data_IF_164953233982
#
_entry.id   IF_164953233982
#
_cell.length_a   1.000
_cell.length_b   1.000
_cell.length_c   1.000
_cell.angle_alpha   90.00
_cell.angle_beta   90.00
_cell.angle_gamma   90.00
#
_symmetry.space_group_name_H-M   'P 1'
#
loop_
_entity.id
_entity.type
_entity.pdbx_description
1 polymer ?
#
# COMPACT_ATOMS: atom_id res chain seq x y z
N UNK A 1 -4.76 13.58 1.59
CA UNK A 1 -4.32 12.63 0.38
C UNK A 1 -2.38 13.11 0.27
N UNK A 2 -2.70 14.19 0.16
CA UNK A 2 -1.13 14.88 -0.08
C UNK A 2 -0.46 14.96 0.71
N UNK A 3 -0.42 15.18 2.07
CA UNK A 3 0.34 14.34 3.01
C UNK A 3 1.22 13.23 2.64
N UNK A 4 0.12 12.23 2.85
CA UNK A 4 0.45 10.74 2.91
C UNK A 4 1.67 10.48 1.80
N UNK A 5 1.17 11.17 0.04
CA UNK A 5 1.92 11.33 -0.75
C UNK A 5 3.32 12.08 -0.78
N UNK A 6 3.49 13.40 -0.40
CA UNK A 6 4.53 14.25 0.03
C UNK A 6 5.78 13.12 0.89
N UNK A 7 5.24 12.20 1.73
CA UNK A 7 5.81 11.82 2.90
C UNK A 7 6.33 10.05 2.19
N UNK A 8 5.57 9.93 1.06
CA UNK A 8 6.22 8.30 0.65
C UNK A 8 7.21 9.25 -0.57
N UNK A 9 7.23 9.72 -0.87
CA UNK A 9 8.13 10.62 -1.94
C UNK A 9 9.22 11.43 -1.17
N UNK A 10 9.64 11.53 0.31
CA UNK A 10 10.64 11.41 0.71
C UNK A 10 11.55 10.35 1.48
N UNK A 11 10.91 9.40 1.10
CA UNK A 11 11.78 8.18 0.95
C UNK A 11 12.61 7.45 0.06
N UNK A 12 13.59 6.48 0.04
CA UNK A 12 14.21 5.98 -0.86
C UNK A 12 14.16 4.73 -0.89
N UNK A 13 14.73 4.12 -2.29
CA UNK A 13 14.67 2.73 -2.42
C UNK A 13 15.12 1.52 -1.21
N UNK A 14 16.04 2.12 -0.55
CA UNK A 14 17.10 1.37 0.33
C UNK A 14 16.17 1.40 1.59
N UNK A 15 15.74 2.48 1.94
CA UNK A 15 14.41 2.58 3.14
C UNK A 15 13.36 1.76 2.98
N UNK A 16 13.51 0.80 1.86
CA UNK A 16 12.06 0.40 2.21
C UNK A 16 11.87 -1.00 1.85
N UNK A 17 11.64 -1.66 3.46
CA UNK A 17 11.94 -2.98 3.48
C UNK A 17 10.96 -4.33 3.26
N UNK A 18 10.84 -4.97 2.35
CA UNK A 18 10.08 -6.42 1.53
C UNK A 18 10.38 -7.64 2.62
N UNK A 19 9.49 -7.98 3.74
CA UNK A 19 9.60 -9.41 4.39
C UNK A 19 9.90 -10.71 3.54
N UNK A 20 10.29 -11.22 4.38
CA UNK A 20 10.45 -12.62 3.12
C UNK A 20 8.99 -13.34 2.99
N UNK A 21 8.06 -12.90 4.09
CA UNK A 21 6.67 -13.73 4.13
C UNK A 21 6.24 -13.10 2.94
N UNK A 22 6.53 -11.51 3.09
CA UNK A 22 5.76 -10.64 1.66
C UNK A 22 6.28 -11.40 0.45
N UNK A 23 7.40 -11.62 0.41
CA UNK A 23 8.00 -12.09 -0.74
C UNK A 23 7.26 -13.25 -1.28
N UNK A 24 7.14 -14.33 -0.57
CA UNK A 24 6.24 -15.33 -0.45
C UNK A 24 4.95 -14.97 -1.35
N UNK A 25 4.47 -14.17 -0.77
CA UNK A 25 3.15 -14.23 -1.10
C UNK A 25 3.06 -12.95 -2.50
N UNK A 26 4.18 -13.00 -3.00
CA UNK A 26 4.20 -12.08 -4.50
C UNK A 26 4.52 -12.67 -5.16
N UNK A 27 5.20 -13.87 -4.69
CA UNK A 27 5.28 -15.03 -5.89
C UNK A 27 4.07 -16.12 -6.01
N UNK A 28 3.29 -15.93 -4.99
CA UNK A 28 1.98 -16.62 -4.98
C UNK A 28 0.92 -15.60 -5.95
N UNK A 29 1.22 -14.70 -5.98
CA UNK A 29 0.26 -13.84 -6.45
C UNK A 29 0.80 -13.14 -7.94
N UNK A 30 1.47 -13.46 -8.53
CA UNK A 30 2.53 -13.54 -9.33
C UNK A 30 2.86 -11.34 -9.49
N UNK A 31 2.39 -11.14 -8.46
CA UNK A 31 3.18 -9.50 -7.99
C UNK A 31 4.49 -9.17 -8.18
N UNK A 32 4.99 -8.44 -9.26
CA UNK A 32 6.46 -8.31 -9.17
C UNK A 32 6.88 -7.39 -8.08
N UNK A 33 7.73 -7.25 -7.44
CA UNK A 33 8.45 -6.43 -6.64
C UNK A 33 8.95 -5.15 -6.99
N UNK A 34 9.56 -5.11 -7.97
CA UNK A 34 9.49 -3.32 -8.15
C UNK A 34 7.97 -2.94 -8.60
N UNK A 35 6.68 -3.44 -8.30
CA UNK A 35 5.51 -2.68 -8.70
C UNK A 35 5.72 -1.86 -7.41
N UNK A 36 5.94 -2.59 -6.39
CA UNK A 36 6.20 -2.49 -4.71
C UNK A 36 6.47 -1.42 -4.71
N UNK A 37 8.11 -0.91 -5.15
CA UNK A 37 9.08 -0.02 -5.12
C UNK A 37 8.05 1.23 -6.56
N UNK A 38 8.16 1.03 -7.46
CA UNK A 38 7.07 2.01 -8.32
C UNK A 38 5.88 2.84 -7.74
N UNK A 39 5.32 2.22 -7.07
CA UNK A 39 3.77 2.37 -6.05
C UNK A 39 4.17 3.39 -5.01
N UNK A 40 5.40 2.98 -3.99
CA UNK A 40 5.74 3.49 -3.30
C UNK A 40 6.61 4.96 -3.31
N UNK A 41 7.14 4.81 -4.35
CA UNK A 41 7.99 5.44 -4.83
C UNK A 41 7.56 7.00 -5.33
N UNK A 42 6.55 6.17 -6.23
CA UNK A 42 6.25 7.03 -7.33
C UNK A 42 4.41 7.51 -7.11
N UNK A 43 4.03 8.01 -6.05
CA UNK A 43 2.40 7.43 -5.90
C UNK A 43 1.27 8.31 -6.45
N UNK A 44 1.58 8.44 -7.59
CA UNK A 44 0.59 8.87 -8.93
C UNK A 44 -0.41 8.42 -8.50
N UNK A 45 -0.46 6.94 -8.87
CA UNK A 45 -1.54 6.14 -8.25
C UNK A 45 -2.20 6.10 -7.36
N UNK A 46 -1.73 6.59 -6.41
CA UNK A 46 -2.54 6.49 -4.98
C UNK A 46 -4.06 7.30 -4.78
N UNK A 47 -5.19 6.30 -4.65
CA UNK A 47 -6.32 6.79 -4.99
C UNK A 47 -7.28 7.22 -3.58
N UNK A 48 -6.42 5.91 -2.49
CA UNK A 48 -7.23 6.04 -1.03
C UNK A 48 -6.00 5.54 -0.24
N UNK A 49 -6.05 5.77 1.10
CA UNK A 49 -5.63 5.73 2.02
C UNK A 49 -6.42 5.20 3.38
N UNK A 50 -6.01 4.05 4.05
CA UNK A 50 -6.65 3.99 5.66
C UNK A 50 -5.73 3.91 6.39
N UNK A 51 -5.51 5.19 7.55
CA UNK A 51 -4.06 4.79 8.56
C UNK A 51 -4.73 3.68 9.70
N UNK A 52 -4.65 2.28 9.62
CA UNK A 52 -4.61 1.63 10.58
C UNK A 52 -4.07 1.49 12.29
N UNK A 53 -4.74 1.61 13.11
CA UNK A 53 -4.01 0.97 14.66
C UNK A 53 -2.63 0.24 14.37
N UNK A 54 -1.05 1.08 14.86
CA UNK A 54 -0.33 0.29 15.20
C UNK A 54 -0.11 -0.16 16.58
N UNK A 55 0.14 -1.81 16.59
CA UNK A 55 0.90 -1.89 17.85
C UNK A 55 2.39 -1.57 18.86
N UNK A 56 3.02 -0.71 17.46
CA UNK A 56 4.23 -0.19 18.17
C UNK A 56 4.36 1.54 17.76
N UNK A 57 4.83 1.72 19.22
CA UNK A 57 5.29 2.92 19.46
C UNK A 57 5.82 3.68 18.52
N UNK A 58 5.76 5.05 17.94
CA UNK A 58 6.36 5.69 16.70
C UNK A 58 6.11 5.27 15.44
N UNK A 59 5.66 3.99 15.21
CA UNK A 59 4.86 3.79 13.82
C UNK A 59 3.47 3.77 13.73
N UNK A 60 2.97 4.44 12.49
CA UNK A 60 1.87 4.46 11.75
C UNK A 60 1.95 3.83 10.13
N UNK A 61 0.19 2.96 10.79
CA UNK A 61 0.16 1.85 9.86
C UNK A 61 -0.64 2.26 8.54
N UNK A 62 -0.41 2.06 7.30
CA UNK A 62 -1.10 2.45 6.62
C UNK A 62 -1.60 1.26 5.17
N UNK A 63 -2.58 1.09 5.20
CA UNK A 63 -3.74 0.18 4.01
C UNK A 63 -3.45 1.47 3.03
N UNK A 64 -2.61 1.54 2.20
CA UNK A 64 -2.37 2.07 0.31
C UNK A 64 -3.40 1.83 -0.49
N UNK A 65 -4.08 2.13 -1.17
CA UNK A 65 -4.79 1.97 -2.46
C UNK A 65 -4.42 2.53 -3.83
N UNK A 66 -3.49 2.43 -4.74
CA UNK A 66 -3.34 2.41 -5.88
C UNK A 66 -4.46 1.98 -7.09
N UNK A 67 -4.31 2.78 -7.98
CA UNK A 67 -5.27 2.02 -8.96
C UNK A 67 -4.00 1.64 -9.71
N UNK A 68 -4.39 -0.02 -10.22
CA UNK A 68 -3.93 -0.62 -10.83
C UNK A 68 -4.61 -0.99 -12.48
N UNK A 69 -5.56 -0.72 -12.69
CA UNK A 69 -6.37 -0.52 -14.02
C UNK A 69 -7.60 -0.06 -13.76
N UNK A 70 -8.94 0.12 -14.94
CA UNK A 70 -9.90 0.25 -14.55
C UNK A 70 -11.07 -0.53 -13.66
N UNK A 71 -10.56 -1.77 -13.81
CA UNK A 71 -10.87 -2.81 -13.01
C UNK A 71 -10.54 -3.24 -11.73
N UNK A 72 -9.20 -2.85 -11.23
CA UNK A 72 -8.44 -3.10 -10.12
C UNK A 72 -7.22 -2.25 -9.64
N UNK A 73 -7.39 -2.56 -8.33
CA UNK A 73 -6.45 -1.81 -7.22
C UNK A 73 -5.53 -2.79 -7.32
N UNK A 74 -4.30 -2.00 -6.67
CA UNK A 74 -3.07 -2.75 -6.18
C UNK A 74 -2.86 -2.02 -4.84
N UNK A 75 -3.46 -2.71 -3.71
CA UNK A 75 -3.03 -2.53 -2.26
C UNK A 75 -1.86 -2.93 -1.52
N UNK A 76 -1.35 -1.96 -0.64
CA UNK A 76 0.25 -2.49 0.05
C UNK A 76 -0.55 -1.96 1.28
N UNK A 77 0.02 -2.46 2.31
CA UNK A 77 -0.30 -2.21 3.71
C UNK A 77 0.80 -2.03 4.04
N UNK A 78 1.73 -0.77 4.60
CA UNK A 78 2.99 -0.40 5.37
C UNK A 78 3.06 0.15 6.93
N UNK A 79 3.76 -0.56 7.22
CA UNK A 79 3.93 0.45 8.43
C UNK A 79 5.43 1.33 8.04
N UNK A 80 5.20 2.66 8.41
CA UNK A 80 6.08 3.52 8.64
C UNK A 80 6.59 4.33 9.95
N UNK A 81 7.99 4.15 9.69
CA UNK A 81 8.64 4.98 11.04
C UNK A 81 9.74 5.83 9.90
N UNK A 82 11.15 5.72 10.30
CA UNK A 82 12.19 5.91 9.91
C UNK A 82 12.24 4.98 8.13
N UNK A 83 11.72 4.29 8.13
CA UNK A 83 11.76 3.14 7.20
C UNK A 83 10.38 2.73 6.83
N UNK A 84 10.05 2.71 5.85
CA UNK A 84 8.98 1.49 5.06
C UNK A 84 8.81 0.23 4.90
N UNK A 85 8.22 -0.33 6.11
CA UNK A 85 7.94 -2.25 5.76
C UNK A 85 6.72 -2.42 5.14
N UNK A 86 6.99 -3.07 4.01
CA UNK A 86 5.86 -3.51 3.52
C UNK A 86 5.65 -4.82 4.20
N UNK A 87 4.31 -4.75 4.86
CA UNK A 87 3.63 -5.43 5.57
C UNK A 87 2.57 -6.82 5.06
N UNK A 88 2.05 -6.53 3.92
CA UNK A 88 1.03 -7.29 3.29
C UNK A 88 0.94 -6.43 1.65
N UNK A 89 0.76 -7.42 0.83
CA UNK A 89 0.36 -6.70 -0.62
C UNK A 89 -0.72 -7.72 -1.66
N UNK A 90 -1.62 -7.53 -2.39
CA UNK A 90 -2.70 -7.69 -3.17
C UNK A 90 -3.15 -7.21 -4.00
N UNK A 91 -3.74 -7.78 -5.59
CA UNK A 91 -4.81 -7.44 -5.98
C UNK A 91 -6.37 -7.33 -5.26
N UNK A 92 -7.06 -6.64 -5.93
CA UNK A 92 -8.44 -6.19 -5.36
C UNK A 92 -9.29 -5.54 -6.69
N UNK A 93 -10.61 -6.19 -6.81
CA UNK A 93 -11.64 -5.99 -8.04
C UNK A 93 -12.21 -4.38 -7.70
N UNK A 94 -12.46 -3.62 -8.32
CA UNK A 94 -12.99 -2.44 -8.05
C UNK A 94 -14.82 -2.77 -7.43
N UNK A 95 -14.83 -3.44 -8.32
CA UNK A 95 -16.57 -4.03 -7.96
C UNK A 95 -16.67 -4.18 -6.53
N UNK A 96 -15.89 -4.51 -5.64
CA UNK A 96 -15.87 -5.14 -4.32
C UNK A 96 -15.89 -3.42 -3.84
N UNK A 97 -15.24 -2.57 -3.96
CA UNK A 97 -15.08 -1.40 -3.26
C UNK A 97 -16.12 -0.36 -3.36
N UNK A 98 -17.45 -1.13 -3.98
CA UNK A 98 -18.31 0.35 -4.23
C UNK A 98 -19.11 -0.25 -2.92
N UNK A 99 -19.15 -1.18 -2.30
CA UNK A 99 -20.41 -1.97 -1.55
C UNK A 99 -20.22 -1.20 -0.42
N UNK A 100 -18.36 -0.45 0.13
CA UNK A 100 -18.63 0.34 1.52
C UNK A 100 -19.10 1.36 0.94
N UNK A 101 -18.99 2.37 0.16
CA UNK A 101 -19.81 3.55 0.12
C UNK A 101 -20.99 4.47 0.47
N UNK A 102 -21.96 3.23 0.40
CA UNK A 102 -23.10 3.16 -0.10
C UNK A 102 -24.03 2.31 0.65
N UNK A 103 -23.08 1.49 1.70
CA UNK A 103 -23.36 0.86 3.58
C UNK A 103 -24.27 2.06 4.37
N UNK A 104 -24.77 3.01 4.02
CA UNK A 104 -25.67 4.29 5.23
C UNK A 104 -26.63 3.64 5.18
N UNK A 105 -27.26 3.05 5.95
CA UNK A 105 -28.77 3.08 6.33
C UNK A 105 -29.11 2.94 7.62
#
# INVERSE_FOLDING_TARGET
MDEIKRKLLSYKKDQIFITPHVKLKLVEREIQEEMIYNNLLNPEKLVDFEEQKSKRAGERKYKLIFELSNARYFIIIVAINKYINVVTVFIRYRKWLKDKATGGK
#
